data_IF_123192039528
#
_entry.id   IF_123192039528
#
_cell.length_a   1.000
_cell.length_b   1.000
_cell.length_c   1.000
_cell.angle_alpha   90.00
_cell.angle_beta   90.00
_cell.angle_gamma   90.00
#
_symmetry.space_group_name_H-M   'P 1'
#
loop_
_entity.id
_entity.type
_entity.pdbx_description
1 polymer ?
#
# COMPACT_ATOMS: atom_id res chain seq x y z
N UNK A 1 3.32 -34.44 -34.29
CA UNK A 1 1.87 -34.93 -33.21
C UNK A 1 1.75 -33.81 -32.20
N UNK A 2 0.73 -32.75 -32.76
CA UNK A 2 0.60 -31.63 -31.84
C UNK A 2 -0.58 -31.39 -31.60
N UNK A 3 -0.78 -31.53 -29.82
CA UNK A 3 -1.96 -32.11 -29.27
C UNK A 3 -2.86 -30.41 -28.71
N UNK A 4 -2.52 -29.97 -28.99
CA UNK A 4 -3.22 -28.56 -28.94
C UNK A 4 -3.83 -27.84 -30.13
N UNK A 5 -4.88 -28.33 -30.78
CA UNK A 5 -6.03 -27.69 -30.88
C UNK A 5 -6.99 -27.82 -30.13
N UNK A 6 -7.32 -26.66 -29.39
CA UNK A 6 -8.39 -25.72 -29.20
C UNK A 6 -9.76 -25.90 -29.98
N UNK A 7 -10.54 -26.11 -29.42
CA UNK A 7 -11.77 -26.55 -30.23
C UNK A 7 -11.90 -25.24 -30.43
N UNK A 8 -12.39 -25.29 -31.79
CA UNK A 8 -13.26 -24.03 -32.54
C UNK A 8 -14.46 -24.05 -31.89
N UNK A 9 -14.42 -22.83 -31.16
CA UNK A 9 -15.96 -22.64 -30.46
C UNK A 9 -17.18 -21.62 -31.85
N UNK A 10 -17.15 -22.25 -32.53
CA UNK A 10 -18.49 -21.31 -33.78
C UNK A 10 -18.82 -20.46 -33.21
N UNK A 11 -18.93 -19.47 -34.13
CA UNK A 11 -19.38 -18.14 -33.96
C UNK A 11 -20.38 -18.08 -32.87
N UNK A 12 -21.39 -18.61 -33.50
CA UNK A 12 -22.67 -18.96 -32.31
C UNK A 12 -22.36 -19.22 -31.07
N UNK A 13 -21.48 -19.91 -30.48
CA UNK A 13 -20.55 -19.96 -29.50
C UNK A 13 -20.57 -18.75 -28.59
N UNK A 14 -19.72 -17.90 -29.15
CA UNK A 14 -19.51 -16.36 -28.59
C UNK A 14 -20.63 -15.64 -28.41
N UNK A 15 -21.75 -15.45 -29.16
CA UNK A 15 -23.04 -14.56 -29.28
C UNK A 15 -23.65 -14.39 -28.15
N UNK A 16 -24.30 -16.13 -27.17
CA UNK A 16 -24.79 -16.42 -26.74
C UNK A 16 -24.20 -16.58 -25.07
N UNK A 17 -22.87 -16.84 -25.10
CA UNK A 17 -22.05 -16.39 -23.70
C UNK A 17 -22.22 -15.26 -23.20
N UNK A 18 -22.01 -14.23 -24.60
CA UNK A 18 -22.31 -12.35 -24.22
C UNK A 18 -23.80 -11.83 -24.05
N UNK A 19 -24.49 -12.55 -24.53
CA UNK A 19 -25.97 -12.11 -24.26
C UNK A 19 -26.18 -12.90 -22.97
N UNK A 20 -26.35 -14.12 -22.63
CA UNK A 20 -26.25 -14.09 -21.28
C UNK A 20 -25.89 -13.97 -19.83
N UNK A 21 -23.77 -13.11 -20.23
CA UNK A 21 -23.82 -12.49 -19.65
C UNK A 21 -24.26 -11.29 -19.42
N UNK A 22 -24.81 -10.38 -20.35
CA UNK A 22 -25.42 -9.45 -20.08
C UNK A 22 -26.52 -9.32 -19.86
N UNK A 23 -27.65 -10.19 -19.66
CA UNK A 23 -28.73 -10.40 -19.08
C UNK A 23 -28.52 -10.51 -17.35
N UNK A 24 -27.13 -11.27 -16.86
CA UNK A 24 -26.94 -11.49 -16.12
C UNK A 24 -26.59 -10.24 -15.01
N UNK A 25 -25.32 -9.67 -15.91
CA UNK A 25 -24.79 -8.26 -15.68
C UNK A 25 -26.44 -7.24 -15.04
N UNK A 26 -27.21 -7.13 -15.97
CA UNK A 26 -28.28 -6.57 -16.16
C UNK A 26 -29.45 -7.02 -14.62
N UNK A 27 -29.35 -7.98 -14.43
CA UNK A 27 -30.53 -8.19 -13.41
C UNK A 27 -29.66 -8.11 -11.75
N UNK A 28 -28.55 -8.76 -11.96
CA UNK A 28 -27.39 -8.45 -10.55
C UNK A 28 -27.30 -7.11 -10.26
N UNK A 29 -26.83 -5.87 -11.13
CA UNK A 29 -27.37 -4.38 -11.14
C UNK A 29 -28.33 -4.23 -10.54
N UNK A 30 -29.68 -4.51 -11.18
CA UNK A 30 -31.49 -4.47 -10.79
C UNK A 30 -31.30 -5.06 -9.09
N UNK A 31 -30.96 -5.85 -9.33
CA UNK A 31 -31.15 -6.30 -7.20
C UNK A 31 -30.54 -6.13 -6.58
N UNK A 32 -28.77 -5.18 -6.64
CA UNK A 32 -28.50 -4.78 -5.99
C UNK A 32 -28.51 -3.20 -5.80
N UNK A 33 -29.38 -2.60 -6.56
CA UNK A 33 -29.94 -1.38 -6.79
C UNK A 33 -30.95 -1.13 -5.64
N UNK A 34 -32.21 -2.34 -5.80
CA UNK A 34 -32.65 -2.48 -4.91
C UNK A 34 -32.25 -2.65 -3.35
N UNK A 35 -31.09 -3.76 -3.25
CA UNK A 35 -31.02 -4.10 -2.28
C UNK A 35 -30.38 -2.44 -1.33
N UNK A 36 -29.36 -1.63 -2.14
CA UNK A 36 -29.05 -0.44 -1.80
C UNK A 36 -30.06 0.25 -1.31
N UNK A 37 -31.48 0.53 -2.26
CA UNK A 37 -32.78 1.86 -1.76
C UNK A 37 -33.10 1.50 -1.34
N UNK A 38 -33.53 0.08 -0.49
CA UNK A 38 -34.22 -0.88 0.68
C UNK A 38 -33.16 -0.12 1.90
N UNK A 39 -31.80 -0.24 2.00
CA UNK A 39 -31.45 0.08 3.43
C UNK A 39 -30.95 1.53 3.55
N UNK A 40 -31.36 2.02 2.41
CA UNK A 40 -31.17 3.27 2.79
C UNK A 40 -32.36 4.12 3.22
N UNK A 41 -33.57 3.30 2.39
CA UNK A 41 -34.88 3.38 2.80
C UNK A 41 -34.83 3.31 4.55
N UNK A 42 -34.85 2.26 4.96
CA UNK A 42 -34.75 1.39 6.27
C UNK A 42 -33.83 2.05 6.96
N UNK A 43 -32.51 2.58 6.51
CA UNK A 43 -31.75 3.10 8.06
C UNK A 43 -31.11 4.45 7.92
N UNK A 44 -32.20 4.91 7.12
CA UNK A 44 -32.10 6.73 6.96
C UNK A 44 -30.77 7.19 7.03
N UNK A 45 -30.40 8.50 8.02
CA UNK A 45 -29.23 8.88 8.14
C UNK A 45 -28.29 7.94 9.13
N UNK A 46 -28.71 6.93 9.89
CA UNK A 46 -27.62 5.80 9.86
C UNK A 46 -26.71 5.06 8.64
N UNK A 47 -27.44 4.66 7.66
CA UNK A 47 -27.22 4.11 6.06
C UNK A 47 -25.57 5.20 5.91
N UNK A 48 -25.52 6.74 6.53
CA UNK A 48 -24.41 7.00 6.06
C UNK A 48 -23.56 7.19 7.32
N UNK A 49 -23.34 6.87 8.24
CA UNK A 49 -22.29 7.06 8.81
C UNK A 49 -21.63 5.56 8.80
N UNK A 50 -21.52 4.89 8.03
CA UNK A 50 -21.11 3.38 7.67
C UNK A 50 -20.30 3.48 6.72
N UNK A 51 -19.18 4.07 6.62
CA UNK A 51 -18.31 3.70 5.62
C UNK A 51 -18.45 3.29 3.65
N UNK A 52 -18.54 1.56 4.79
CA UNK A 52 -18.59 0.42 3.62
C UNK A 52 -20.29 0.63 2.65
N UNK A 53 -21.01 1.53 2.93
CA UNK A 53 -22.24 2.32 2.46
C UNK A 53 -21.88 2.89 1.11
N UNK A 54 -21.29 3.36 1.30
CA UNK A 54 -20.76 4.51 0.85
C UNK A 54 -20.15 4.37 -1.03
N UNK A 55 -19.28 2.68 -0.67
CA UNK A 55 -18.78 2.14 -1.54
C UNK A 55 -19.84 1.51 -2.33
N UNK A 56 -20.46 0.53 -1.58
CA UNK A 56 -21.96 0.44 -1.64
C UNK A 56 -22.84 1.05 -2.96
N UNK A 57 -22.51 2.60 -2.54
CA UNK A 57 -23.86 3.92 -3.28
C UNK A 57 -22.94 3.58 -4.95
N UNK A 58 -21.70 4.19 -4.60
CA UNK A 58 -20.82 4.17 -5.78
C UNK A 58 -20.45 2.81 -6.81
N UNK A 59 -20.53 1.60 -6.22
CA UNK A 59 -20.08 0.44 -7.24
C UNK A 59 -21.85 0.55 -7.53
N UNK A 60 -22.99 0.86 -7.69
CA UNK A 60 -24.17 0.22 -7.82
C UNK A 60 -24.21 1.40 -9.03
N UNK A 61 -23.59 2.76 -8.38
CA UNK A 61 -23.94 4.09 -9.51
C UNK A 61 -23.28 3.80 -10.81
N UNK A 62 -21.76 3.11 -10.60
CA UNK A 62 -21.31 2.42 -11.90
C UNK A 62 -21.28 1.27 -12.49
N UNK A 63 -22.32 0.30 -11.99
CA UNK A 63 -22.75 -0.58 -12.13
C UNK A 63 -24.11 -0.36 -13.05
N UNK A 64 -24.92 0.74 -12.69
CA UNK A 64 -25.29 0.94 -13.67
C UNK A 64 -25.92 2.15 -14.78
N UNK A 65 -24.59 2.44 -14.52
CA UNK A 65 -24.23 3.15 -15.86
C UNK A 65 -23.55 2.41 -17.02
N UNK A 66 -22.75 2.07 -16.60
CA UNK A 66 -22.69 0.66 -17.51
C UNK A 66 -23.46 0.02 -17.82
N UNK A 67 -24.53 -0.59 -17.39
CA UNK A 67 -25.91 -1.21 -18.05
C UNK A 67 -26.62 0.65 -19.09
N UNK A 68 -26.87 0.66 -18.26
CA UNK A 68 -27.79 2.13 -19.02
C UNK A 68 -26.53 2.26 -20.32
N UNK A 69 -25.28 2.47 -20.65
CA UNK A 69 -24.24 2.40 -21.93
C UNK A 69 -24.80 1.78 -22.76
N UNK A 70 -25.19 0.85 -22.63
CA UNK A 70 -25.28 -0.68 -23.61
C UNK A 70 -26.70 -0.37 -24.35
N UNK A 71 -28.00 0.50 -23.36
CA UNK A 71 -29.20 0.54 -23.28
C UNK A 71 -29.46 1.60 -24.13
N UNK A 72 -28.40 2.78 -24.04
CA UNK A 72 -28.68 4.34 -24.92
C UNK A 72 -27.61 4.64 -25.03
N UNK A 73 -26.97 4.83 -26.60
CA UNK A 73 -25.98 5.00 -27.29
C UNK A 73 -25.62 6.54 -26.73
N UNK A 74 -24.61 6.68 -25.83
CA UNK A 74 -24.47 8.01 -25.48
C UNK A 74 -23.06 8.68 -25.89
N UNK A 75 -22.75 9.38 -26.55
CA UNK A 75 -21.94 9.90 -27.07
C UNK A 75 -20.79 10.17 -25.62
N UNK A 76 -20.06 9.50 -25.27
CA UNK A 76 -19.45 9.88 -23.71
C UNK A 76 -17.90 9.14 -24.38
N UNK A 77 -17.14 9.90 -23.45
CA UNK A 77 -15.95 9.10 -24.13
C UNK A 77 -15.51 8.14 -23.73
N UNK A 78 -14.26 7.35 -24.65
CA UNK A 78 -14.34 6.03 -24.88
C UNK A 78 -13.18 5.77 -23.83
N UNK A 79 -12.91 6.45 -23.29
CA UNK A 79 -11.32 6.60 -21.83
C UNK A 79 -12.25 6.42 -20.59
N UNK A 80 -13.72 7.10 -20.67
CA UNK A 80 -14.50 7.03 -19.53
C UNK A 80 -15.34 5.36 -19.11
N UNK A 81 -15.63 4.87 -21.00
CA UNK A 81 -15.98 3.78 -20.81
C UNK A 81 -15.05 2.58 -20.32
N UNK A 82 -13.94 2.94 -20.87
CA UNK A 82 -12.62 1.94 -20.33
C UNK A 82 -12.31 1.86 -18.79
N UNK A 83 -12.44 2.64 -18.19
CA UNK A 83 -12.78 3.42 -16.77
C UNK A 83 -14.14 2.42 -16.01
N UNK A 84 -15.05 3.25 -16.40
CA UNK A 84 -16.57 2.35 -16.21
C UNK A 84 -15.89 0.45 -15.96
N UNK A 85 -15.23 -0.31 -17.15
CA UNK A 85 -15.01 -1.60 -16.85
C UNK A 85 -14.77 -2.58 -15.72
N UNK A 86 -13.35 -1.43 -15.41
CA UNK A 86 -12.23 -1.53 -13.96
C UNK A 86 -13.37 -1.65 -12.98
N UNK A 87 -15.12 -0.44 -12.53
CA UNK A 87 -16.17 -1.28 -11.76
C UNK A 87 -16.48 -2.24 -11.90
N UNK A 88 -16.15 -3.31 -12.77
CA UNK A 88 -16.32 -4.84 -12.39
C UNK A 88 -15.71 -5.36 -11.40
N UNK A 89 -14.41 -5.05 -11.36
CA UNK A 89 -13.59 -5.41 -9.99
C UNK A 89 -13.97 -5.06 -8.61
N UNK A 90 -15.20 -3.62 -8.70
CA UNK A 90 -15.52 -3.30 -7.60
C UNK A 90 -16.69 -4.06 -7.30
N UNK A 91 -17.56 -4.80 -8.18
CA UNK A 91 -18.73 -5.97 -7.47
C UNK A 91 -17.63 -7.32 -6.86
N UNK A 92 -16.55 -7.22 -7.57
CA UNK A 92 -15.53 -8.66 -6.53
C UNK A 92 -15.86 -8.31 -5.18
N UNK A 93 -14.96 -6.96 -4.77
CA UNK A 93 -14.83 -6.56 -3.16
C UNK A 93 -16.34 -6.47 -2.41
N UNK A 94 -17.42 -6.58 -2.86
CA UNK A 94 -18.53 -6.56 -2.34
C UNK A 94 -18.54 -8.03 -1.88
N UNK A 95 -18.45 -9.35 -2.82
CA UNK A 95 -18.72 -10.27 -2.60
C UNK A 95 -17.31 -10.94 -1.58
N UNK A 96 -16.29 -9.88 -1.29
CA UNK A 96 -15.56 -10.50 -0.32
C UNK A 96 -16.58 -9.90 1.21
N UNK A 97 -16.88 -11.24 2.07
CA UNK A 97 -17.12 -11.15 3.47
C UNK A 97 -16.73 -10.90 3.94
N UNK A 98 -16.08 -9.12 4.57
CA UNK A 98 -15.55 -8.79 5.91
C UNK A 98 -15.96 -9.68 6.80
N UNK A 99 -14.85 -10.76 7.09
CA UNK A 99 -15.17 -11.82 7.89
C UNK A 99 -13.96 -11.59 8.44
N UNK A 100 -13.57 -11.97 10.06
CA UNK A 100 -12.35 -11.80 10.35
C UNK A 100 -11.14 -12.45 10.04
N UNK A 101 -11.43 -13.51 8.68
CA UNK A 101 -10.11 -13.43 7.70
C UNK A 101 -9.34 -12.58 7.37
N UNK A 102 -10.04 -11.32 7.13
CA UNK A 102 -9.25 -9.81 7.34
C UNK A 102 -8.43 -9.47 8.40
N UNK A 103 -8.84 -9.65 9.37
CA UNK A 103 -8.25 -9.53 10.79
C UNK A 103 -6.80 -8.93 10.86
N UNK A 104 -5.81 -8.97 10.03
CA UNK A 104 -4.54 -8.95 9.87
C UNK A 104 -4.55 -7.43 9.24
N UNK A 105 -5.36 -7.64 7.96
CA UNK A 105 -5.25 -6.42 7.02
C UNK A 105 -6.12 -5.15 7.97
N UNK A 106 -7.01 -5.96 8.67
CA UNK A 106 -7.60 -4.56 9.30
C UNK A 106 -7.06 -3.96 10.55
N UNK A 107 -5.74 -4.59 11.23
CA UNK A 107 -5.28 -3.92 12.10
C UNK A 107 -3.80 -2.92 11.00
N UNK A 108 -3.50 -3.72 10.17
CA UNK A 108 -2.62 -2.54 9.15
C UNK A 108 -3.59 -1.08 9.07
N UNK A 109 -4.80 -1.79 8.34
CA UNK A 109 -5.53 -0.18 8.16
C UNK A 109 -5.88 0.93 9.18
N UNK A 110 -6.38 0.01 10.46
CA UNK A 110 -6.21 0.86 11.91
C UNK A 110 -5.01 1.09 12.12
N UNK A 111 -3.60 0.74 12.11
CA UNK A 111 -2.36 1.45 12.30
C UNK A 111 -1.85 2.32 11.24
N UNK A 112 -2.41 2.51 10.14
CA UNK A 112 -2.16 3.27 8.76
C UNK A 112 -2.82 4.53 9.57
N UNK A 113 -4.62 4.50 9.65
CA UNK A 113 -5.42 5.61 10.13
C UNK A 113 -4.88 5.90 10.95
N UNK A 114 -4.24 5.40 12.43
CA UNK A 114 -3.88 6.40 13.21
C UNK A 114 -2.21 6.83 13.58
N UNK A 115 -1.48 6.43 12.25
CA UNK A 115 -0.24 7.27 12.33
C UNK A 115 -0.49 8.24 11.08
N UNK A 116 -1.76 8.44 10.42
CA UNK A 116 -1.93 9.77 9.57
C UNK A 116 -1.42 11.04 9.72
N UNK A 117 -1.35 11.43 10.60
CA UNK A 117 -1.27 12.67 11.32
C UNK A 117 0.46 12.83 10.89
N UNK A 118 1.22 11.86 11.45
CA UNK A 118 2.07 12.10 11.46
C UNK A 118 2.65 11.35 10.36
N UNK A 119 2.42 10.56 9.46
CA UNK A 119 2.82 10.75 8.30
C UNK A 119 2.54 11.91 7.30
N UNK A 120 1.10 12.48 7.56
CA UNK A 120 0.75 13.85 6.35
C UNK A 120 2.43 14.77 7.42
N UNK A 121 2.72 14.92 7.93
CA UNK A 121 3.39 16.22 8.66
C UNK A 121 5.14 15.26 8.17
N UNK A 122 5.42 14.42 8.29
CA UNK A 122 6.80 13.82 7.61
C UNK A 122 6.82 14.08 6.25
N UNK A 123 5.41 13.43 5.48
CA UNK A 123 5.28 13.89 4.10
C UNK A 123 5.79 15.31 4.01
N UNK A 124 5.33 16.32 4.60
CA UNK A 124 4.86 17.71 4.20
C UNK A 124 6.86 18.04 4.33
N UNK A 125 7.64 17.73 5.61
CA UNK A 125 8.67 18.05 5.86
C UNK A 125 9.51 17.36 4.74
N UNK A 126 9.51 16.65 4.31
CA UNK A 126 10.50 15.37 2.84
C UNK A 126 10.09 16.76 1.83
N UNK A 127 8.52 17.14 1.44
CA UNK A 127 8.32 17.84 0.69
C UNK A 127 8.53 19.31 0.40
N UNK A 128 9.01 19.90 1.22
CA UNK A 128 9.81 20.83 1.64
C UNK A 128 11.06 20.89 1.34
N UNK A 129 11.67 19.73 1.80
CA UNK A 129 13.12 19.82 1.87
C UNK A 129 13.60 19.67 0.67
N UNK A 130 12.61 18.66 -0.53
CA UNK A 130 12.56 18.63 -2.03
C UNK A 130 12.67 19.82 -2.49
N UNK A 131 11.87 20.53 -1.93
CA UNK A 131 11.53 22.26 -2.61
C UNK A 131 12.20 22.96 -2.62
N UNK A 132 13.20 23.01 -1.52
CA UNK A 132 14.59 23.85 -1.43
C UNK A 132 15.69 23.44 -2.05
N UNK A 133 15.52 21.88 -1.74
CA UNK A 133 16.89 21.52 -2.90
C UNK A 133 16.31 21.77 -4.48
N UNK A 134 15.69 21.53 -4.77
CA UNK A 134 14.83 21.96 -6.44
C UNK A 134 14.95 23.17 -6.90
N UNK A 135 14.75 24.06 -5.64
CA UNK A 135 14.76 25.35 -5.71
C UNK A 135 16.27 26.02 -5.94
N UNK A 136 17.14 25.17 -5.20
CA UNK A 136 18.67 25.35 -5.74
C UNK A 136 19.41 25.26 -6.85
N UNK A 137 18.64 24.09 -7.09
CA UNK A 137 19.55 23.48 -8.47
C UNK A 137 18.90 24.35 -9.63
N UNK A 138 17.53 24.84 -9.81
CA UNK A 138 17.14 24.92 -10.59
C UNK A 138 17.74 26.40 -11.10
N UNK A 139 18.10 26.97 -9.55
CA UNK A 139 18.78 28.74 -9.65
C UNK A 139 20.15 28.30 -9.97
N UNK A 140 21.10 27.11 -9.50
CA UNK A 140 22.30 27.44 -10.05
C UNK A 140 22.23 26.83 -11.70
N UNK A 141 21.56 25.74 -12.17
CA UNK A 141 21.40 25.69 -13.67
C UNK A 141 21.19 26.81 -14.44
N UNK A 142 19.96 27.74 -14.10
CA UNK A 142 19.89 28.86 -14.88
C UNK A 142 20.79 29.91 -15.61
N UNK A 143 21.62 30.00 -14.94
CA UNK A 143 23.24 30.77 -15.65
C UNK A 143 23.74 30.05 -16.68
N UNK A 144 24.06 28.80 -16.35
CA UNK A 144 24.66 27.59 -17.31
C UNK A 144 23.74 27.51 -18.93
N UNK A 145 22.12 27.26 -18.77
CA UNK A 145 20.80 27.32 -19.65
C UNK A 145 20.62 28.47 -20.38
N UNK A 146 20.75 29.64 -19.98
CA UNK A 146 20.78 31.16 -20.35
C UNK A 146 21.92 31.49 -21.41
N UNK A 147 23.11 31.07 -20.83
CA UNK A 147 24.67 30.96 -21.71
C UNK A 147 24.46 30.31 -22.96
N UNK A 148 23.91 29.10 -22.85
CA UNK A 148 23.92 27.83 -23.56
C UNK A 148 23.16 27.59 -24.84
N UNK A 149 21.83 28.34 -24.10
CA UNK A 149 20.73 28.25 -25.27
C UNK A 149 21.17 29.29 -26.10
N UNK A 150 21.67 30.53 -25.94
CA UNK A 150 22.04 31.63 -26.65
C UNK A 150 23.08 31.03 -27.73
N UNK A 151 24.37 30.56 -27.51
CA UNK A 151 24.98 29.97 -28.14
C UNK A 151 25.07 28.60 -28.88
N UNK A 152 23.84 27.90 -28.45
CA UNK A 152 23.78 26.22 -29.10
C UNK A 152 22.49 25.65 -28.52
N UNK A 153 21.69 26.55 -28.78
CA UNK A 153 20.19 25.97 -28.84
C UNK A 153 19.87 24.34 -29.08
N UNK A 154 20.59 24.16 -30.10
CA UNK A 154 20.19 22.72 -30.29
C UNK A 154 21.01 21.49 -30.00
N UNK A 155 21.83 21.47 -28.82
CA UNK A 155 22.69 21.03 -28.27
C UNK A 155 21.70 19.38 -27.91
N UNK A 156 22.64 18.50 -27.35
CA UNK A 156 21.89 17.73 -26.90
C UNK A 156 22.27 17.56 -25.21
N UNK A 157 23.09 18.24 -24.93
CA UNK A 157 23.52 18.53 -23.66
C UNK A 157 22.48 19.55 -22.97
N UNK A 158 22.15 20.18 -23.62
CA UNK A 158 21.43 21.98 -23.11
C UNK A 158 19.89 21.45 -22.91
N UNK A 159 19.52 20.24 -24.21
CA UNK A 159 17.97 19.35 -24.85
C UNK A 159 17.95 18.78 -22.94
N UNK A 160 19.10 17.94 -22.43
CA UNK A 160 19.40 17.06 -21.02
C UNK A 160 18.95 18.07 -20.35
N UNK A 161 19.96 18.56 -19.91
CA UNK A 161 19.68 19.39 -18.47
C UNK A 161 18.67 20.56 -18.72
N UNK A 162 17.97 21.13 -19.67
CA UNK A 162 16.54 21.71 -19.82
C UNK A 162 15.44 20.63 -19.26
N UNK A 163 15.18 19.08 -20.30
CA UNK A 163 14.30 18.59 -19.63
C UNK A 163 14.27 18.37 -18.12
N UNK A 164 15.00 18.26 -17.48
CA UNK A 164 15.33 17.89 -16.19
C UNK A 164 15.18 19.11 -15.18
N UNK A 165 16.19 20.06 -15.47
CA UNK A 165 16.08 20.83 -14.37
C UNK A 165 15.55 22.33 -14.93
N UNK A 166 15.08 22.59 -15.73
CA UNK A 166 14.87 24.01 -16.70
C UNK A 166 13.68 24.65 -15.99
N UNK A 167 12.73 23.96 -15.70
CA UNK A 167 11.87 24.90 -14.88
C UNK A 167 11.31 24.37 -13.49
N UNK A 168 11.00 24.67 -12.72
CA UNK A 168 10.86 24.33 -11.21
C UNK A 168 10.66 23.13 -11.44
N UNK A 169 9.21 22.80 -11.62
CA UNK A 169 8.54 21.65 -11.33
C UNK A 169 9.11 20.40 -12.30
N UNK A 170 9.77 20.95 -13.61
CA UNK A 170 10.47 19.57 -13.41
C UNK A 170 11.53 19.20 -12.45
N UNK A 171 12.35 20.46 -11.75
CA UNK A 171 13.79 20.00 -10.80
C UNK A 171 12.90 19.64 -10.14
N UNK A 172 11.42 19.36 -9.29
CA UNK A 172 11.14 18.93 -8.30
C UNK A 172 10.96 17.82 -8.55
N UNK A 173 10.21 17.30 -10.00
CA UNK A 173 10.08 15.83 -10.31
C UNK A 173 11.59 15.29 -10.42
N UNK A 174 12.49 15.83 -10.76
CA UNK A 174 13.50 15.04 -10.96
C UNK A 174 14.53 14.99 -9.52
N UNK A 175 14.04 15.71 -8.60
CA UNK A 175 14.76 15.20 -7.49
C UNK A 175 14.08 14.60 -6.46
N UNK A 176 12.91 14.62 -6.94
CA UNK A 176 11.91 13.37 -6.34
C UNK A 176 12.26 11.82 -7.23
N UNK A 177 12.34 12.09 -8.35
CA UNK A 177 13.35 10.81 -8.65
C UNK A 177 14.62 10.09 -8.03
N UNK A 178 15.66 11.09 -7.60
CA UNK A 178 16.57 11.31 -7.80
C UNK A 178 16.56 10.68 -6.13
N UNK A 179 15.42 10.76 -5.21
CA UNK A 179 15.35 10.52 -3.77
C UNK A 179 14.48 9.02 -4.34
N UNK A 180 13.86 8.84 -5.08
CA UNK A 180 12.75 7.64 -4.56
C UNK A 180 13.69 6.26 -5.45
N UNK A 181 13.55 6.59 -7.01
CA UNK A 181 13.60 5.80 -7.98
C UNK A 181 15.77 5.85 -8.31
N UNK A 182 15.59 6.01 -9.43
CA UNK A 182 17.43 6.21 -9.65
C UNK A 182 17.88 7.26 -9.49
N UNK A 183 18.90 7.30 -8.68
CA UNK A 183 19.62 8.76 -8.35
C UNK A 183 20.95 9.21 -9.56
N UNK A 184 21.49 7.80 -10.32
CA UNK A 184 22.75 7.90 -10.83
C UNK A 184 22.46 8.78 -12.15
N UNK A 185 21.23 8.57 -13.22
CA UNK A 185 21.31 9.18 -14.45
C UNK A 185 20.77 10.68 -13.92
N UNK A 186 20.00 11.17 -13.17
CA UNK A 186 19.61 12.78 -13.27
C UNK A 186 20.25 13.68 -13.42
N UNK A 187 21.61 12.60 -11.98
CA UNK A 187 22.46 13.49 -11.25
C UNK A 187 23.89 13.50 -12.54
N UNK A 188 23.90 12.80 -13.07
CA UNK A 188 25.08 12.73 -14.00
C UNK A 188 25.15 13.57 -15.29
N UNK A 189 23.60 13.94 -15.78
CA UNK A 189 23.44 15.02 -16.74
C UNK A 189 24.31 16.72 -16.12
N UNK A 190 23.99 16.34 -14.93
CA UNK A 190 24.65 18.13 -14.40
C UNK A 190 25.95 17.79 -14.27
N UNK A 191 26.59 16.70 -13.76
CA UNK A 191 28.02 15.95 -13.52
C UNK A 191 28.93 16.37 -14.58
N UNK A 192 28.20 15.61 -15.88
CA UNK A 192 29.13 15.52 -17.17
C UNK A 192 28.82 16.84 -18.09
N UNK A 193 27.50 17.65 -18.01
CA UNK A 193 27.39 18.97 -18.77
C UNK A 193 27.68 19.96 -18.17
N UNK A 194 27.41 20.34 -16.89
CA UNK A 194 27.98 21.41 -16.48
C UNK A 194 29.03 21.68 -15.11
N UNK A 195 29.12 20.83 -14.29
CA UNK A 195 30.15 20.53 -13.61
C UNK A 195 30.44 19.32 -13.20
N UNK A 196 31.97 19.21 -12.32
CA UNK A 196 31.85 17.93 -11.64
C UNK A 196 31.42 17.92 -9.94
N UNK A 197 31.34 19.38 -9.69
CA UNK A 197 30.74 19.94 -8.41
C UNK A 197 29.62 19.74 -7.82
N UNK A 198 28.63 19.29 -8.61
CA UNK A 198 27.26 18.77 -8.60
C UNK A 198 27.14 17.38 -8.02
N UNK A 199 28.28 16.53 -8.23
CA UNK A 199 28.42 15.21 -7.72
C UNK A 199 28.40 15.38 -6.17
N UNK A 200 29.10 15.98 -5.42
CA UNK A 200 29.15 16.89 -3.89
C UNK A 200 27.37 17.19 -3.10
N UNK A 201 26.37 17.84 -4.42
CA UNK A 201 25.34 17.99 -3.84
C UNK A 201 24.63 17.09 -3.98
N UNK A 202 24.60 16.06 -4.92
CA UNK A 202 23.81 15.33 -5.47
C UNK A 202 23.91 14.01 -3.98
N UNK A 203 25.19 14.11 -4.03
CA UNK A 203 25.97 12.62 -2.89
C UNK A 203 25.35 13.23 -1.19
N UNK A 204 25.37 14.65 -1.31
CA UNK A 204 24.80 14.72 0.20
C UNK A 204 23.17 14.96 0.19
N UNK A 205 22.91 15.17 -0.52
CA UNK A 205 20.98 15.24 -0.93
C UNK A 205 20.73 13.64 -0.31
N UNK A 206 21.50 12.54 -0.83
CA UNK A 206 21.01 11.32 -1.15
C UNK A 206 21.24 10.78 0.31
N UNK A 207 22.58 10.77 0.54
CA UNK A 207 23.03 10.89 2.63
C UNK A 207 22.06 11.51 3.64
N UNK A 208 21.80 12.81 3.04
CA UNK A 208 20.76 13.82 3.97
C UNK A 208 19.47 12.48 3.74
N UNK A 209 18.74 12.88 2.58
CA UNK A 209 17.13 13.17 2.44
C UNK A 209 16.86 11.57 2.43
N UNK A 210 17.73 10.73 1.49
CA UNK A 210 17.75 9.27 1.24
C UNK A 210 17.73 8.55 2.29
N UNK A 211 19.15 8.40 2.85
CA UNK A 211 19.19 7.95 4.16
C UNK A 211 19.26 8.24 5.58
N UNK A 212 19.07 9.52 5.95
CA UNK A 212 18.88 10.30 7.18
C UNK A 212 17.27 10.21 7.48
N UNK A 213 16.85 10.94 6.67
CA UNK A 213 14.92 11.39 7.06
C UNK A 213 14.87 10.06 6.93
N UNK A 214 14.68 9.53 5.26
CA UNK A 214 13.59 8.42 5.07
C UNK A 214 13.94 7.17 6.01
N UNK A 215 14.96 6.93 6.33
CA UNK A 215 15.02 5.66 7.90
C UNK A 215 14.14 6.31 8.66
N UNK A 216 14.45 8.12 9.39
CA UNK A 216 13.88 7.80 10.16
C UNK A 216 12.48 8.32 10.74
N UNK A 217 11.84 8.63 9.09
CA UNK A 217 10.58 8.42 8.68
C UNK A 217 9.68 7.07 8.65
N UNK A 218 10.66 6.14 8.65
CA UNK A 218 10.28 4.79 8.45
C UNK A 218 10.34 3.65 9.90
N UNK A 219 11.49 4.43 10.75
CA UNK A 219 11.37 4.16 11.98
C UNK A 219 10.58 4.70 13.08
N UNK A 220 10.19 5.71 12.72
CA UNK A 220 8.88 6.59 13.50
C UNK A 220 7.50 5.62 13.13
N UNK A 221 7.46 5.20 11.89
CA UNK A 221 5.68 4.69 11.23
C UNK A 221 5.85 3.14 11.88
N UNK A 222 7.01 2.61 11.69
CA UNK A 222 6.92 0.96 12.53
C UNK A 222 6.82 1.77 14.00
N UNK A 223 7.29 2.16 14.74
CA UNK A 223 6.86 2.42 15.68
C UNK A 223 5.28 2.97 16.38
N UNK A 224 4.69 3.88 15.32
CA UNK A 224 3.37 4.11 15.76
C UNK A 224 2.38 2.32 15.28
N UNK A 225 3.03 1.99 14.11
CA UNK A 225 2.32 0.61 14.46
C UNK A 225 1.96 -0.45 14.90
N UNK A 226 3.59 -0.27 15.80
CA UNK A 226 3.23 -1.50 16.49
C UNK A 226 2.81 -0.54 18.26
N UNK A 227 2.43 0.52 18.14
CA UNK A 227 1.75 1.10 19.39
C UNK A 227 0.35 0.46 19.35
N UNK A 228 -0.03 0.87 18.15
CA UNK A 228 -1.38 0.18 17.82
C UNK A 228 -2.14 -0.63 17.85
N UNK A 229 -0.97 -1.65 17.81
CA UNK A 229 -1.05 -2.76 17.29
C UNK A 229 -1.15 -3.81 18.74
N UNK A 230 -0.47 -3.08 19.71
CA UNK A 230 -0.43 -3.21 21.83
C UNK A 230 -1.61 -2.81 21.73
N UNK A 231 -2.40 -2.21 21.40
CA UNK A 231 -3.54 -1.53 21.94
C UNK A 231 -4.39 -2.01 21.26
N UNK A 232 -4.67 -2.31 20.82
CA UNK A 232 -5.42 -3.26 19.89
C UNK A 232 -6.05 -4.40 20.65
N UNK A 233 -7.58 -4.48 21.41
CA UNK A 233 -7.46 -5.06 22.62
C UNK A 233 -8.03 -6.68 22.28
N UNK A 234 -8.23 -6.75 21.33
CA UNK A 234 -8.42 -8.31 20.46
C UNK A 234 -6.87 -8.98 20.46
N UNK A 235 -6.29 -8.16 19.85
CA UNK A 235 -4.32 -8.80 20.20
C UNK A 235 -3.97 -9.13 21.12
N UNK A 236 -3.92 -7.71 22.28
CA UNK A 236 -3.84 -8.18 23.80
C UNK A 236 -4.50 -9.14 24.25
N UNK A 237 -5.67 -9.36 23.69
CA UNK A 237 -6.23 -10.85 24.10
C UNK A 237 -5.34 -12.14 23.67
N UNK A 238 -5.44 -12.27 22.77
CA UNK A 238 -4.64 -13.31 21.65
C UNK A 238 -3.50 -13.49 22.18
N UNK A 239 -2.62 -12.02 22.35
CA UNK A 239 -1.37 -12.35 23.18
C UNK A 239 -1.53 -12.97 24.26
N UNK A 240 -2.49 -12.41 25.55
CA UNK A 240 -2.39 -12.66 26.58
C UNK A 240 -2.79 -14.28 26.73
N UNK A 241 -3.53 -14.73 25.94
CA UNK A 241 -4.13 -16.23 25.81
C UNK A 241 -2.95 -16.64 25.43
N UNK A 242 -2.25 -16.48 24.45
CA UNK A 242 -1.11 -17.38 24.27
C UNK A 242 -0.07 -16.97 25.70
N UNK A 243 0.31 -16.53 26.10
CA UNK A 243 1.28 -16.44 27.04
C UNK A 243 0.73 -16.87 28.66
N UNK A 244 -0.61 -16.83 28.45
CA UNK A 244 -1.01 -17.95 29.80
C UNK A 244 -0.85 -19.22 29.22
N UNK A 245 -1.49 -19.54 27.53
CA UNK A 245 -1.04 -21.50 27.26
C UNK A 245 0.82 -21.52 27.32
N UNK A 246 1.41 -21.05 27.19
CA UNK A 246 2.82 -21.01 27.54
C UNK A 246 3.26 -21.23 28.59
N UNK A 247 3.00 -19.94 29.83
CA UNK A 247 2.77 -20.18 31.24
C UNK A 247 2.23 -21.32 31.99
N UNK A 248 1.26 -21.88 31.41
CA UNK A 248 0.93 -23.35 32.08
C UNK A 248 1.68 -24.96 31.34
N UNK A 249 1.84 -24.59 29.97
CA UNK A 249 3.00 -25.50 29.64
C UNK A 249 4.10 -25.29 29.83
N UNK A 250 4.98 -23.98 30.60
CA UNK A 250 6.15 -24.26 31.30
C UNK A 250 5.72 -25.21 32.42
N UNK A 251 4.96 -24.19 33.46
CA UNK A 251 4.19 -25.23 34.70
C UNK A 251 3.98 -26.65 34.50
N UNK A 252 3.82 -27.07 33.76
CA UNK A 252 3.35 -28.30 33.18
C UNK A 252 4.50 -29.13 33.32
N UNK A 253 5.70 -28.25 32.53
CA UNK A 253 6.68 -28.84 32.05
C UNK A 253 7.73 -29.05 33.41
N UNK A 254 7.47 -28.12 34.32
CA UNK A 254 8.49 -27.96 35.39
C UNK A 254 7.48 -28.92 36.54
N UNK A 255 6.84 -29.09 36.60
CA UNK A 255 5.87 -30.61 37.59
C UNK A 255 6.37 -32.03 37.00
N UNK A 256 6.22 -31.78 35.56
CA UNK A 256 6.62 -33.12 34.97
C UNK A 256 7.85 -33.39 35.30
N UNK A 257 9.01 -32.77 35.28
CA UNK A 257 10.66 -32.67 35.83
C UNK A 257 10.65 -33.11 37.42
N UNK A 258 9.75 -32.15 38.39
CA UNK A 258 9.85 -32.89 39.26
C UNK A 258 9.39 -34.18 39.50
N UNK A 259 7.79 -34.65 38.96
CA UNK A 259 7.21 -35.51 39.31
C UNK A 259 8.20 -37.02 38.79
N UNK A 260 8.88 -37.62 39.86
CA UNK A 260 10.38 -38.49 39.11
C UNK A 260 9.19 -39.86 39.63
N UNK A 261 8.09 -40.07 40.44
CA UNK A 261 7.21 -41.15 40.06
C UNK A 261 6.52 -41.26 39.34
N UNK A 262 5.85 -40.16 38.31
CA UNK A 262 5.25 -40.14 37.27
C UNK A 262 3.69 -41.01 37.58
N UNK A 263 3.37 -40.43 38.48
CA UNK A 263 1.83 -40.74 39.40
C UNK A 263 1.07 -39.27 39.12
N UNK A 264 1.91 -38.42 38.23
CA UNK A 264 1.28 -37.34 38.40
C UNK A 264 0.60 -36.39 39.88
N UNK A 265 1.38 -36.50 40.83
CA UNK A 265 1.10 -35.53 42.09
C UNK A 265 2.80 -35.21 42.73
N UNK A 266 2.93 -34.44 42.60
CA UNK A 266 4.21 -34.02 43.70
C UNK A 266 4.16 -33.89 45.14
N UNK A 267 4.35 -34.83 45.81
CA UNK A 267 4.50 -35.26 47.52
C UNK A 267 5.41 -34.65 48.19
N UNK A 268 5.36 -34.07 49.29
CA UNK A 268 6.45 -33.54 50.22
C UNK A 268 7.70 -34.29 50.31
N UNK A 269 7.33 -35.26 50.31
CA UNK A 269 8.95 -36.34 50.09
C UNK A 269 9.31 -36.67 49.01
N UNK A 270 8.85 -36.03 48.29
CA UNK A 270 9.96 -35.96 46.63
C UNK A 270 11.18 -35.22 46.93
N UNK A 271 12.16 -36.00 46.30
CA UNK A 271 13.85 -35.80 46.64
C UNK A 271 14.24 -34.34 46.51
N UNK A 272 14.31 -33.89 48.04
CA UNK A 272 15.53 -32.58 47.29
C UNK A 272 16.94 -33.06 47.07
N UNK A 273 17.24 -33.04 46.08
CA UNK A 273 18.68 -33.50 45.44
C UNK A 273 18.87 -32.55 44.24
N UNK A 274 19.33 -31.88 44.54
CA UNK A 274 20.81 -31.14 44.00
C UNK A 274 21.15 -31.14 42.07
N UNK A 275 21.67 -29.52 41.66
CA UNK A 275 22.67 -30.10 40.42
C UNK A 275 23.94 -30.95 41.10
N UNK A 276 23.93 -31.54 40.13
CA UNK A 276 25.61 -32.38 40.38
C UNK A 276 26.16 -31.42 39.91
N UNK A 277 26.92 -30.54 40.30
CA UNK A 277 27.77 -29.79 39.86
C UNK A 277 29.19 -30.89 40.39
N UNK A 278 29.70 -31.24 39.73
CA UNK A 278 31.39 -31.85 39.81
C UNK A 278 32.43 -31.14 40.36
N UNK A 279 32.82 -31.73 41.64
CA UNK A 279 34.43 -31.53 41.94
C UNK A 279 34.95 -32.94 42.57
N UNK A 280 35.81 -33.66 42.21
CA UNK A 280 36.50 -34.13 42.54
C UNK A 280 36.79 -35.66 43.87
N UNK A 281 37.65 -36.32 44.22
CA UNK A 281 39.37 -36.46 43.31
C UNK A 281 39.44 -37.54 42.55
#
# INVERSE_FOLDING_TARGET
MNIYSEPPLTSEGREWWVVVTQWGDSLFTGLFMLDVGIRIIVLRLQFWKIWVNYVDVAVTIVSFMEVLSFAVPVKVNAAIFRLLRIGKLARAIRMLPVTNALGSLQLLVKGLVASRGMLFWSFCLLTFLQCVAGMVISTLCRDYLLERISDAPNSQAVQDVFMHYGTFSRTFLTMFEILFANWGPPARILVDNVSEWYSIFFLLYRCVLGFAVINVVNAIFVQQTLKTASSDEELSFKQKEKDIAMYANKVKKLFQTMDFSGDGAINLEEPRVRPRDGYGP
#
